data_IF_665797024873
#
_entry.id   IF_665797024873
#
_cell.length_a   1.000
_cell.length_b   1.000
_cell.length_c   1.000
_cell.angle_alpha   90.00
_cell.angle_beta   90.00
_cell.angle_gamma   90.00
#
_symmetry.space_group_name_H-M   'P 1'
#
loop_
_entity.id
_entity.type
_entity.pdbx_description
1 polymer ?
#
# COMPACT_ATOMS: atom_id res chain seq x y z
N UNK A 1 -1.11 -0.38 21.09
CA UNK A 1 -1.56 -1.44 19.48
C UNK A 1 -0.86 -1.01 18.63
N UNK A 2 0.02 -1.56 17.61
CA UNK A 2 0.52 -1.61 16.59
C UNK A 2 -0.05 -2.02 15.37
N UNK A 3 -0.36 -1.22 14.24
CA UNK A 3 -0.96 -1.72 13.25
C UNK A 3 0.62 -1.92 12.05
N UNK A 4 0.31 -2.89 10.87
CA UNK A 4 0.94 -3.60 10.22
C UNK A 4 0.71 -2.26 9.04
N UNK A 5 1.44 -2.33 8.28
CA UNK A 5 1.71 -1.88 6.76
C UNK A 5 1.94 -2.29 5.87
N UNK A 6 0.92 -2.37 4.59
CA UNK A 6 1.29 -2.83 3.23
C UNK A 6 1.65 -1.96 2.47
N UNK A 7 2.16 -2.31 1.52
CA UNK A 7 2.91 -1.54 0.20
C UNK A 7 2.82 -2.65 -0.73
N UNK A 8 2.57 -2.30 -1.95
CA UNK A 8 2.55 -2.17 -3.29
C UNK A 8 2.87 -1.50 -4.10
N UNK A 9 4.20 -1.68 -5.21
CA UNK A 9 4.41 -0.94 -6.05
C UNK A 9 3.96 -1.23 -7.39
N UNK A 10 3.64 -0.14 -8.19
CA UNK A 10 2.95 -0.86 -9.68
C UNK A 10 3.52 -0.13 -10.29
N UNK A 11 3.56 -0.46 -12.29
CA UNK A 11 3.95 0.68 -12.74
C UNK A 11 2.69 1.07 -13.92
N UNK A 12 2.36 2.46 -13.86
CA UNK A 12 1.16 2.81 -14.37
C UNK A 12 -0.47 2.60 -13.37
N UNK A 13 -1.45 3.21 -13.51
CA UNK A 13 -2.68 3.65 -12.88
C UNK A 13 -3.32 1.91 -12.72
N UNK A 14 -3.05 1.19 -13.44
CA UNK A 14 -3.89 -0.02 -14.01
C UNK A 14 -3.87 -0.60 -12.92
N UNK A 15 -2.79 -1.39 -13.08
CA UNK A 15 -2.21 -2.18 -12.18
C UNK A 15 -2.59 -1.70 -10.46
N UNK A 16 -2.38 -0.24 -9.90
CA UNK A 16 -2.43 0.35 -9.19
C UNK A 16 -3.91 0.39 -8.51
N UNK A 17 -4.56 0.60 -9.54
CA UNK A 17 -6.42 0.40 -8.97
C UNK A 17 -6.58 -0.94 -9.10
N UNK A 18 -5.91 -2.37 -9.73
CA UNK A 18 -6.30 -3.52 -9.68
C UNK A 18 -5.79 -3.75 -8.24
N UNK A 19 -4.63 -3.47 -7.79
CA UNK A 19 -4.04 -3.91 -6.82
C UNK A 19 -4.99 -3.51 -5.55
N UNK A 20 -5.55 -1.87 -5.66
CA UNK A 20 -6.27 -1.35 -4.51
C UNK A 20 -7.72 -2.14 -4.25
N UNK A 21 -8.32 -2.62 -5.63
CA UNK A 21 -9.24 -3.10 -5.49
C UNK A 21 -9.17 -4.37 -4.95
N UNK A 22 -8.52 -5.43 -5.07
CA UNK A 22 -8.06 -6.66 -4.66
C UNK A 22 -7.63 -6.49 -3.08
N UNK A 23 -7.01 -5.62 -2.85
CA UNK A 23 -6.67 -5.59 -1.50
C UNK A 23 -7.49 -5.48 -0.46
N UNK A 24 -8.97 -4.19 -0.98
CA UNK A 24 -10.07 -4.05 0.42
C UNK A 24 -11.17 -5.22 0.02
N UNK A 25 -11.18 -5.97 -1.12
CA UNK A 25 -11.63 -7.40 -1.38
C UNK A 25 -11.22 -8.59 -0.39
N UNK A 26 -9.85 -8.16 -0.39
CA UNK A 26 -9.56 -10.00 0.77
C UNK A 26 -9.25 -9.84 1.93
N UNK A 27 -9.35 -8.60 2.54
CA UNK A 27 -9.26 -8.71 3.64
C UNK A 27 -9.52 -7.57 4.35
N UNK A 28 -9.76 -6.92 5.58
CA UNK A 28 -10.28 -5.62 6.51
C UNK A 28 -8.88 -4.65 6.49
N UNK A 29 -8.32 -3.91 5.66
CA UNK A 29 -7.47 -3.24 5.62
C UNK A 29 -8.86 -1.83 5.19
N UNK A 30 -7.75 -1.17 5.51
CA UNK A 30 -7.83 0.72 4.84
C UNK A 30 -6.39 0.90 4.11
N UNK A 31 -7.13 1.53 2.59
CA UNK A 31 -6.17 2.22 2.30
C UNK A 31 -5.39 3.53 2.55
N UNK A 32 -4.46 3.64 3.04
CA UNK A 32 -3.81 5.05 3.69
C UNK A 32 -3.75 5.73 2.14
N UNK A 33 -2.97 5.24 0.90
CA UNK A 33 -2.67 7.04 0.74
C UNK A 33 -2.40 5.58 -0.93
N UNK A 34 -2.72 6.50 -2.19
CA UNK A 34 -1.73 6.20 -3.34
C UNK A 34 -0.90 7.39 -3.55
N UNK A 35 0.40 6.81 -3.84
CA UNK A 35 1.73 8.00 -4.22
C UNK A 35 2.57 7.92 -5.54
N UNK A 36 2.41 8.65 -6.12
CA UNK A 36 2.83 8.35 -7.47
C UNK A 36 4.61 8.95 -7.15
N UNK A 37 5.28 8.14 -7.73
CA UNK A 37 6.63 8.70 -7.13
C UNK A 37 7.76 8.55 -8.05
N UNK A 38 6.95 9.14 -9.72
CA UNK A 38 8.04 9.17 -10.96
C UNK A 38 8.11 8.00 -12.03
N UNK A 39 8.52 8.24 -12.99
CA UNK A 39 9.07 7.13 -13.53
C UNK A 39 7.64 6.40 -13.92
N UNK A 40 6.55 6.73 -13.59
CA UNK A 40 5.20 6.03 -13.93
C UNK A 40 4.45 4.88 -13.13
N UNK A 41 6.00 4.80 -11.44
CA UNK A 41 5.59 3.74 -10.86
C UNK A 41 4.69 4.91 -9.40
N UNK A 42 3.92 3.56 -8.94
CA UNK A 42 2.91 4.01 -7.96
C UNK A 42 3.30 3.34 -6.88
N UNK A 43 2.68 3.91 -5.61
CA UNK A 43 3.09 3.03 -4.47
C UNK A 43 1.33 2.97 -4.01
N UNK A 44 1.05 1.57 -3.37
CA UNK A 44 -0.32 1.83 -3.06
C UNK A 44 -0.30 1.45 -1.32
N UNK A 45 -0.71 1.86 -0.47
CA UNK A 45 -0.03 1.66 0.76
C UNK A 45 -1.55 1.19 1.46
N UNK A 46 -1.65 0.11 2.66
CA UNK A 46 -2.72 0.20 3.49
C UNK A 46 -2.50 -0.54 4.98
N UNK A 47 -3.51 -0.41 5.78
CA UNK A 47 -3.34 -0.72 6.92
C UNK A 47 -4.33 -1.36 7.59
N UNK A 48 -3.64 -2.02 8.35
CA UNK A 48 -4.93 -2.90 9.33
C UNK A 48 -3.97 -3.72 10.15
N UNK A 49 -4.49 -4.91 10.83
CA UNK A 49 -3.88 -5.73 11.78
C UNK A 49 -3.26 -6.84 10.64
N UNK A 50 -2.01 -7.21 10.96
CA UNK A 50 -0.68 -8.18 10.34
C UNK A 50 -1.43 -9.02 9.58
N UNK A 51 -1.97 -10.03 9.89
CA UNK A 51 -2.43 -10.93 9.55
C UNK A 51 -3.54 -10.37 8.17
N UNK A 52 -4.48 -9.37 8.20
CA UNK A 52 -5.15 -8.68 7.11
C UNK A 52 -4.71 -8.61 6.39
N UNK A 53 -3.47 -7.42 6.47
CA UNK A 53 -2.55 -6.73 5.39
C UNK A 53 -1.82 -7.65 4.93
N UNK A 54 -1.35 -9.21 5.56
CA UNK A 54 -0.79 -9.78 4.66
C UNK A 54 -1.64 -10.70 3.71
N UNK A 55 -2.96 -10.94 4.12
CA UNK A 55 -3.59 -11.37 3.04
C UNK A 55 -4.14 -10.18 1.98
N UNK A 56 -4.20 -8.82 2.29
CA UNK A 56 -4.52 -7.74 1.36
C UNK A 56 -3.07 -7.71 0.43
N UNK A 57 -2.04 -8.00 0.67
CA UNK A 57 -0.89 -7.54 -0.19
C UNK A 57 -0.53 -8.48 -0.95
N UNK A 58 -1.03 -10.00 -0.73
CA UNK A 58 -0.80 -11.25 -1.36
C UNK A 58 -2.18 -10.75 -2.65
N UNK A 59 -2.70 -10.71 -2.13
CA UNK A 59 -4.35 -10.83 -3.61
C UNK A 59 -3.96 -9.45 -4.36
N UNK A 60 -3.44 -8.04 -3.84
CA UNK A 60 -3.13 -7.04 -4.53
C UNK A 60 -1.97 -7.04 -5.63
N UNK A 61 -1.09 -7.76 -4.49
CA UNK A 61 0.33 -8.20 -6.00
C UNK A 61 -0.18 -9.35 -7.19
N UNK A 62 -1.13 -10.40 -6.51
CA UNK A 62 -1.29 -11.16 -7.25
C UNK A 62 -2.43 -10.56 -8.81
N UNK A 63 -3.03 -9.25 -7.93
CA UNK A 63 -3.55 -8.72 -9.06
C UNK A 63 -3.11 -8.06 -10.21
N UNK A 64 -1.94 -7.20 -9.31
CA UNK A 64 -1.42 -6.69 -9.98
C UNK A 64 -0.18 -7.17 -11.59
N UNK A 65 -0.16 -8.16 -10.79
CA UNK A 65 0.81 -9.40 -11.71
C UNK A 65 0.00 -9.70 -12.79
N UNK A 66 -1.22 -9.81 -12.81
CA UNK A 66 -2.16 -10.53 -13.99
C UNK A 66 -2.04 -9.45 -15.32
N UNK A 67 -1.96 -7.91 -14.72
CA UNK A 67 -1.59 -6.93 -15.74
C UNK A 67 -0.51 -6.86 -15.87
N UNK A 68 0.38 -7.51 -15.39
CA UNK A 68 1.78 -7.53 -15.73
C UNK A 68 2.38 -5.96 -15.36
N UNK A 69 1.94 -5.50 -14.21
CA UNK A 69 2.38 -4.51 -13.82
C UNK A 69 2.76 -4.47 -12.29
N UNK A 70 2.96 -5.49 -11.78
CA UNK A 70 3.55 -5.77 -10.44
C UNK A 70 5.29 -5.38 -10.12
N UNK A 71 5.78 -4.63 -9.22
CA UNK A 71 6.87 -3.86 -9.56
C UNK A 71 8.21 -4.93 -7.95
N UNK A 72 6.54 -4.10 -6.96
CA UNK A 72 7.43 -4.97 -5.61
C UNK A 72 5.86 -5.15 -4.72
N UNK A 73 6.00 -6.14 -3.57
CA UNK A 73 5.07 -5.62 -2.31
C UNK A 73 5.83 -6.06 -1.11
N UNK A 74 5.36 -5.35 -0.50
CA UNK A 74 5.98 -5.55 1.21
C UNK A 74 4.97 -5.56 2.20
N UNK A 75 4.94 -5.74 3.60
CA UNK A 75 4.76 -6.29 4.35
C UNK A 75 5.55 -5.61 5.63
N UNK A 76 5.09 -4.39 6.38
CA UNK A 76 6.36 -4.25 7.72
C UNK A 76 5.21 -4.83 8.66
N UNK A 77 5.27 -5.28 9.58
CA UNK A 77 4.36 -6.00 10.62
C UNK A 77 4.13 -5.18 11.48
N UNK A 78 5.01 -4.09 11.95
CA UNK A 78 5.40 -3.17 13.50
C UNK A 78 6.45 -1.94 12.51
N UNK A 79 5.35 -1.27 11.71
CA UNK A 79 6.33 -0.11 11.63
C UNK A 79 6.95 0.88 12.46
N UNK A 80 7.91 1.71 12.31
CA UNK A 80 8.19 2.38 13.48
C UNK A 80 7.18 3.36 13.26
N UNK A 81 6.79 3.93 14.61
CA UNK A 81 6.00 5.03 14.85
C UNK A 81 6.29 6.30 14.23
N UNK A 82 7.79 6.91 13.31
CA UNK A 82 7.82 8.16 13.02
C UNK A 82 7.58 7.61 11.36
N UNK A 83 7.72 6.29 11.16
CA UNK A 83 6.95 5.93 9.68
C UNK A 83 5.60 6.09 9.65
N UNK A 84 4.84 5.86 10.39
CA UNK A 84 3.56 5.76 10.22
C UNK A 84 3.18 7.10 10.44
N UNK A 85 3.78 8.04 11.49
CA UNK A 85 3.26 9.59 11.41
C UNK A 85 3.57 10.05 9.96
N UNK A 86 4.88 9.75 8.91
CA UNK A 86 5.49 10.60 7.73
C UNK A 86 4.07 9.97 6.58
N UNK A 87 3.81 8.73 7.04
CA UNK A 87 3.31 8.27 5.47
C UNK A 87 1.71 7.80 5.95
N UNK A 88 0.80 8.16 7.08
CA UNK A 88 -0.78 8.23 7.21
C UNK A 88 -0.67 9.30 7.68
N UNK A 89 0.20 10.09 8.93
CA UNK A 89 -0.43 11.14 9.91
C UNK A 89 -0.71 12.57 9.08
N UNK A 90 0.73 12.80 9.50
CA UNK A 90 1.32 13.68 7.75
C UNK A 90 1.35 14.11 6.77
N UNK A 91 1.36 12.98 6.21
CA UNK A 91 1.75 13.04 4.48
C UNK A 91 2.25 14.21 4.12
N UNK A 92 1.66 14.69 3.10
CA UNK A 92 2.68 15.91 2.16
C UNK A 92 2.26 16.78 2.96
N UNK A 93 1.64 17.06 3.60
CA UNK A 93 1.01 18.71 4.21
C UNK A 93 2.65 18.95 4.81
N UNK A 94 2.71 18.03 5.16
CA UNK A 94 4.25 18.50 6.68
C UNK A 94 4.86 19.48 5.81
N UNK A 95 4.89 19.50 4.56
CA UNK A 95 5.78 20.49 3.53
C UNK A 95 5.52 21.90 4.00
N UNK A 96 4.29 22.02 4.41
CA UNK A 96 4.12 23.41 5.20
C UNK A 96 4.76 23.37 6.32
N UNK A 97 5.08 22.70 6.06
CA UNK A 97 5.45 23.68 6.32
C UNK A 97 5.68 23.81 6.31
#
# INVERSE_FOLDING_TARGET
MSEALGMIETKGYVGSVEASDAMVKAANVTLVKTIPIGGGLITVLAKGDVGSVKAAVDAGAKAASKVGELVCSHVIARPHEDLLKQFINDGPKASGK
#
